data_IF_976698452228
#
_entry.id   IF_976698452228
#
_cell.length_a   1.000
_cell.length_b   1.000
_cell.length_c   1.000
_cell.angle_alpha   90.00
_cell.angle_beta   90.00
_cell.angle_gamma   90.00
#
_symmetry.space_group_name_H-M   'P 1'
#
loop_
_entity.id
_entity.type
_entity.pdbx_description
1 polymer ?
#
# COMPACT_ATOMS: atom_id res chain seq x y z
N UNK A 1 -12.25 20.08 14.89
CA UNK A 1 -11.58 20.81 13.27
C UNK A 1 -10.98 19.01 12.64
N UNK A 2 -12.13 19.02 11.55
CA UNK A 2 -11.36 17.66 10.78
C UNK A 2 -9.81 18.65 10.57
N UNK A 3 -8.54 17.56 10.13
CA UNK A 3 -7.23 18.15 9.63
C UNK A 3 -7.59 18.86 8.16
N UNK A 4 -7.23 19.89 7.65
CA UNK A 4 -7.13 20.30 6.08
C UNK A 4 -7.25 19.20 5.47
N UNK A 5 -5.88 18.12 5.67
CA UNK A 5 -5.63 17.10 4.31
C UNK A 5 -6.95 16.59 4.57
N UNK A 6 -7.89 15.99 5.67
CA UNK A 6 -8.64 15.01 5.90
C UNK A 6 -9.91 15.95 4.73
N UNK A 7 -10.38 16.89 4.24
CA UNK A 7 -10.93 17.48 3.54
C UNK A 7 -10.79 17.16 1.89
N UNK A 8 -9.17 16.43 1.65
CA UNK A 8 -9.08 16.54 0.26
C UNK A 8 -10.13 15.44 -0.31
N UNK A 9 -10.59 14.15 1.01
CA UNK A 9 -10.68 13.36 0.70
C UNK A 9 -12.46 14.03 0.32
N UNK A 10 -12.93 14.68 0.81
CA UNK A 10 -14.40 15.11 0.80
C UNK A 10 -14.95 16.03 -0.15
N UNK A 11 -13.51 16.48 -0.90
CA UNK A 11 -13.93 17.94 -1.95
C UNK A 11 -14.66 17.87 -2.98
N UNK A 12 -15.01 16.52 -3.86
CA UNK A 12 -15.69 16.13 -4.80
C UNK A 12 -16.16 14.91 -4.49
N UNK A 13 -17.52 14.72 -5.37
CA UNK A 13 -17.94 13.71 -5.10
C UNK A 13 -17.27 12.05 -5.47
N UNK A 14 -16.18 12.04 -6.56
CA UNK A 14 -15.61 11.19 -7.00
C UNK A 14 -14.07 11.11 -5.83
N UNK A 15 -13.47 11.66 -4.99
CA UNK A 15 -12.47 11.29 -3.74
C UNK A 15 -13.43 11.31 -2.49
N UNK A 16 -14.72 11.45 -2.65
CA UNK A 16 -15.81 11.12 -1.25
C UNK A 16 -16.22 9.43 -1.62
N UNK A 17 -16.34 9.46 -2.86
CA UNK A 17 -16.49 7.71 -3.02
C UNK A 17 -15.38 6.88 -3.16
N UNK A 18 -14.07 7.60 -3.62
CA UNK A 18 -12.82 6.35 -3.70
C UNK A 18 -12.54 6.73 -2.46
N UNK A 19 -12.74 7.79 -1.48
CA UNK A 19 -12.05 7.58 0.20
C UNK A 19 -12.97 6.51 0.87
N UNK A 20 -14.43 6.51 0.65
CA UNK A 20 -15.02 5.29 0.89
C UNK A 20 -14.82 3.85 0.68
N UNK A 21 -14.61 3.48 -0.51
CA UNK A 21 -14.10 2.25 -1.00
C UNK A 21 -12.69 2.06 -0.49
N UNK A 22 -11.89 2.95 0.03
CA UNK A 22 -10.49 2.38 -0.10
C UNK A 22 -10.29 2.32 1.26
N UNK A 23 -10.95 2.67 2.95
CA UNK A 23 -11.33 2.63 3.66
C UNK A 23 -12.14 1.06 4.03
N UNK A 24 -12.91 0.34 3.44
CA UNK A 24 -13.04 -0.94 3.42
C UNK A 24 -12.53 -1.64 2.54
N UNK A 25 -11.02 -2.34 2.46
CA UNK A 25 -10.40 -3.01 1.85
C UNK A 25 -11.13 -4.77 1.21
N UNK A 26 -11.35 -5.51 0.32
CA UNK A 26 -11.90 -6.56 0.32
C UNK A 26 -13.40 -6.63 0.23
N UNK A 27 -14.07 -5.43 0.70
CA UNK A 27 -15.43 -4.82 0.41
C UNK A 27 -16.39 -4.95 -0.83
N UNK A 28 -17.24 -6.01 -1.35
CA UNK A 28 -17.65 -5.55 -2.58
C UNK A 28 -19.09 -4.53 -1.82
N UNK A 29 -19.28 -3.84 -2.89
CA UNK A 29 -20.44 -2.91 -2.32
C UNK A 29 -21.24 -2.64 -4.35
N UNK A 30 -22.35 -2.42 -3.36
CA UNK A 30 -23.78 -1.87 -4.84
C UNK A 30 -23.49 -0.45 -5.04
N UNK A 31 -24.38 0.36 -5.80
CA UNK A 31 -24.67 1.48 -5.95
C UNK A 31 -25.43 2.04 -4.82
N UNK A 32 -25.95 1.62 -4.48
CA UNK A 32 -27.15 2.45 -3.19
C UNK A 32 -26.52 2.45 -2.26
N UNK A 33 -25.41 1.29 -1.85
CA UNK A 33 -24.88 1.05 -0.28
C UNK A 33 -23.85 2.17 -0.07
N UNK A 34 -23.38 2.54 -1.52
CA UNK A 34 -21.99 4.08 -1.70
C UNK A 34 -22.91 5.19 -1.68
N UNK A 35 -23.99 5.32 -2.79
CA UNK A 35 -24.88 6.53 -2.16
C UNK A 35 -25.16 6.87 -0.88
N UNK A 36 -25.82 5.84 0.00
CA UNK A 36 -26.69 5.66 1.60
C UNK A 36 -25.23 5.94 2.25
N UNK A 37 -24.02 5.72 2.12
CA UNK A 37 -22.68 6.00 2.91
C UNK A 37 -21.96 7.70 2.51
N UNK A 38 -22.27 7.72 1.29
CA UNK A 38 -21.57 8.97 1.07
C UNK A 38 -22.53 10.38 0.65
N UNK A 39 -23.56 10.08 0.91
CA UNK A 39 -25.03 10.84 0.67
C UNK A 39 -24.62 11.94 -0.67
N UNK A 40 -24.03 11.27 -1.35
CA UNK A 40 -24.21 11.23 -3.16
C UNK A 40 -25.33 10.97 -3.75
N UNK A 41 -25.67 11.83 -4.92
CA UNK A 41 -26.63 11.38 -5.80
C UNK A 41 -26.89 10.43 -6.42
N UNK A 42 -27.31 9.65 -7.02
CA UNK A 42 -27.21 8.61 -7.63
C UNK A 42 -26.69 8.31 -9.07
N UNK A 43 -27.02 9.21 -9.74
CA UNK A 43 -26.42 9.64 -10.84
C UNK A 43 -24.54 10.14 -10.82
N UNK A 44 -24.13 10.86 -9.49
CA UNK A 44 -22.83 11.42 -9.07
C UNK A 44 -22.04 10.39 -8.64
N UNK A 45 -22.78 9.34 -7.85
CA UNK A 45 -22.29 7.79 -8.05
C UNK A 45 -21.86 7.19 -8.73
N UNK A 46 -23.05 6.82 -9.97
CA UNK A 46 -22.67 6.26 -11.02
C UNK A 46 -21.43 7.11 -12.28
N UNK A 47 -21.61 8.10 -12.63
CA UNK A 47 -20.68 8.81 -13.07
C UNK A 47 -19.37 8.62 -12.18
N UNK A 48 -19.00 8.91 -10.74
CA UNK A 48 -17.88 8.60 -10.26
C UNK A 48 -17.21 7.38 -10.29
N UNK A 49 -18.41 5.79 -9.88
CA UNK A 49 -17.76 5.11 -10.12
C UNK A 49 -17.20 5.01 -11.76
N UNK A 50 -17.75 5.00 -12.75
CA UNK A 50 -17.58 4.64 -14.21
C UNK A 50 -16.16 5.15 -13.88
N UNK A 51 -15.46 6.60 -13.47
CA UNK A 51 -14.73 7.22 -13.98
C UNK A 51 -13.57 6.55 -12.95
N UNK A 52 -13.56 6.09 -11.99
CA UNK A 52 -13.06 5.36 -10.76
C UNK A 52 -12.28 3.96 -11.51
N UNK A 53 -13.59 3.26 -11.82
CA UNK A 53 -13.35 1.80 -12.57
C UNK A 53 -12.49 1.98 -13.86
N UNK A 54 -12.52 3.13 -14.97
CA UNK A 54 -11.82 3.74 -15.77
C UNK A 54 -10.31 3.27 -15.42
N UNK A 55 -9.96 4.14 -14.44
CA UNK A 55 -9.00 4.75 -14.07
C UNK A 55 -8.19 3.60 -13.11
N UNK A 56 -8.93 2.53 -13.10
CA UNK A 56 -8.56 0.96 -12.42
C UNK A 56 -7.99 1.36 -11.14
N UNK A 57 -8.66 2.30 -10.46
CA UNK A 57 -9.10 2.65 -8.60
C UNK A 57 -9.60 1.83 -8.19
N UNK A 58 -10.83 1.52 -8.58
CA UNK A 58 -11.59 0.47 -8.05
C UNK A 58 -12.31 -0.58 -8.92
N UNK A 59 -12.25 -1.80 -8.38
CA UNK A 59 -12.57 -2.68 -9.54
C UNK A 59 -14.23 -2.62 -9.93
N UNK A 60 -14.71 -3.47 -10.76
CA UNK A 60 -15.96 -3.38 -11.09
C UNK A 60 -16.54 -4.85 -11.77
N UNK A 61 -17.22 -5.42 -11.17
CA UNK A 61 -17.55 -6.86 -11.72
C UNK A 61 -19.19 -6.78 -11.96
N UNK A 62 -19.62 -7.15 -13.08
CA UNK A 62 -20.83 -7.54 -12.87
C UNK A 62 -21.43 -9.20 -12.49
N UNK A 63 -22.17 -8.96 -11.67
CA UNK A 63 -22.86 -10.40 -11.52
C UNK A 63 -24.61 -10.06 -11.52
N UNK A 64 -25.09 -11.43 -12.72
CA UNK A 64 -26.46 -10.61 -13.04
C UNK A 64 -26.86 -9.42 -14.28
N UNK A 65 -27.37 -8.70 -13.62
CA UNK A 65 -28.29 -7.47 -13.32
C UNK A 65 -27.76 -6.51 -12.40
N UNK A 66 -26.87 -6.72 -11.59
CA UNK A 66 -26.39 -5.53 -10.85
C UNK A 66 -24.43 -5.33 -10.75
N UNK A 67 -23.91 -4.54 -10.71
CA UNK A 67 -22.74 -4.13 -10.74
C UNK A 67 -22.38 -4.26 -8.99
N UNK A 68 -21.14 -4.93 -8.96
CA UNK A 68 -20.51 -4.98 -7.80
C UNK A 68 -18.74 -3.69 -7.58
N UNK A 69 -18.67 -3.04 -7.12
CA UNK A 69 -17.47 -2.22 -6.92
C UNK A 69 -16.83 -2.63 -5.65
N UNK A 70 -15.17 -2.78 -5.68
CA UNK A 70 -14.21 -2.98 -4.71
C UNK A 70 -13.10 -2.31 -5.01
N UNK A 71 -12.43 -2.08 -3.81
CA UNK A 71 -11.20 -1.56 -4.11
C UNK A 71 -9.57 -2.29 -4.63
N UNK A 72 -8.81 -2.03 -5.17
CA UNK A 72 -7.83 -2.51 -5.64
C UNK A 72 -6.96 -2.87 -5.14
N UNK A 73 -6.46 -3.88 -4.39
CA UNK A 73 -6.23 -4.12 -2.82
C UNK A 73 -4.29 -3.85 -3.19
N UNK A 74 -3.90 -4.51 -4.42
CA UNK A 74 -2.96 -4.65 -4.86
C UNK A 74 -2.40 -3.43 -5.64
N UNK A 75 -3.20 -2.48 -6.13
CA UNK A 75 -3.04 -1.24 -6.87
C UNK A 75 -2.18 -0.42 -5.95
N UNK A 76 -1.02 -0.03 -6.31
CA UNK A 76 0.01 0.80 -5.57
C UNK A 76 -0.31 2.32 -5.37
N UNK A 77 -1.25 2.76 -6.11
CA UNK A 77 -2.05 4.29 -6.18
C UNK A 77 -2.93 4.20 -5.30
N UNK A 78 -3.75 3.16 -4.58
CA UNK A 78 -4.52 2.90 -3.92
C UNK A 78 -3.93 2.64 -2.20
N UNK A 79 -2.84 2.18 -2.38
CA UNK A 79 -2.00 1.60 -0.86
C UNK A 79 -1.54 2.92 -0.91
N UNK A 80 -1.00 4.02 -1.69
CA UNK A 80 -0.33 5.42 -1.08
C UNK A 80 -1.41 6.74 -0.48
N UNK A 81 -2.76 6.07 -1.50
CA UNK A 81 -3.73 7.00 -0.90
C UNK A 81 -4.41 7.06 0.42
N UNK A 82 -4.41 5.43 0.73
CA UNK A 82 -4.50 4.86 2.00
C UNK A 82 -3.40 5.39 3.23
N UNK A 83 -2.31 5.34 2.66
CA UNK A 83 -1.26 6.09 3.34
C UNK A 83 -1.55 7.53 4.04
N UNK A 84 -1.90 8.00 2.75
CA UNK A 84 -2.56 9.96 2.96
C UNK A 84 -3.35 9.87 3.71
N UNK A 85 -4.63 9.48 3.25
CA UNK A 85 -5.84 9.02 4.69
C UNK A 85 -5.37 8.56 6.03
N UNK A 86 -4.59 7.38 6.35
CA UNK A 86 -4.19 7.62 7.28
C UNK A 86 -3.43 8.34 7.83
N UNK A 87 -2.77 8.63 7.79
CA UNK A 87 -1.56 10.22 8.35
C UNK A 87 -2.58 11.59 8.35
N UNK A 88 -3.49 12.05 7.91
CA UNK A 88 -4.85 12.69 7.71
C UNK A 88 -5.15 12.57 9.04
N UNK A 89 -5.87 11.40 9.60
CA UNK A 89 -6.52 10.67 10.40
C UNK A 89 -5.57 11.11 11.68
N UNK A 90 -4.63 10.85 11.61
CA UNK A 90 -3.60 10.66 12.64
C UNK A 90 -3.33 11.90 13.46
N UNK A 91 -2.94 12.81 12.16
CA UNK A 91 -2.57 14.16 12.06
C UNK A 91 -3.14 15.07 13.20
N UNK A 92 -4.49 15.19 14.32
CA UNK A 92 -4.74 15.94 15.37
C UNK A 92 -4.72 15.16 15.90
N UNK A 93 -3.86 14.05 16.33
CA UNK A 93 -3.32 13.05 17.80
C UNK A 93 -1.76 13.86 17.35
N UNK A 94 -1.01 13.34 16.17
CA UNK A 94 0.14 13.94 16.45
C UNK A 94 0.82 15.65 16.84
N UNK A 95 -0.16 16.21 16.27
CA UNK A 95 -0.03 17.47 16.68
C UNK A 95 0.29 17.73 18.16
N UNK A 96 -1.10 16.98 19.09
CA UNK A 96 -0.92 16.98 20.62
C UNK A 96 0.50 16.32 21.11
N UNK A 97 0.79 15.40 20.49
CA UNK A 97 1.90 14.75 20.69
C UNK A 97 3.43 15.06 20.39
N UNK A 98 3.80 15.68 19.89
CA UNK A 98 4.60 16.22 18.94
C UNK A 98 5.49 16.71 20.09
N UNK A 99 5.07 17.47 21.09
CA UNK A 99 5.58 18.59 21.92
C UNK A 99 6.77 17.74 23.21
N UNK A 100 5.26 16.52 23.04
CA UNK A 100 5.81 15.49 24.31
C UNK A 100 6.67 14.49 23.63
N UNK A 101 7.29 14.29 22.51
CA UNK A 101 7.87 13.03 21.82
C UNK A 101 9.01 13.97 20.62
N UNK A 102 10.50 12.98 21.60
CA UNK A 102 11.35 13.27 20.18
C UNK A 102 11.10 12.57 18.66
N UNK A 103 10.52 11.51 18.36
CA UNK A 103 9.98 10.69 18.08
C UNK A 103 8.73 9.96 17.56
N UNK A 104 8.10 10.34 16.79
CA UNK A 104 6.61 9.51 16.91
C UNK A 104 6.85 8.45 15.58
N UNK A 105 7.04 7.36 15.71
CA UNK A 105 6.68 6.38 14.04
C UNK A 105 5.58 5.89 14.32
N UNK A 106 4.57 5.68 12.84
CA UNK A 106 3.77 5.20 12.72
C UNK A 106 4.54 3.89 12.09
N UNK A 107 3.96 2.60 12.54
CA UNK A 107 4.74 1.51 11.77
C UNK A 107 3.48 0.54 11.41
N UNK A 108 3.85 -1.02 11.07
CA UNK A 108 2.75 -1.81 11.13
C UNK A 108 1.73 -1.42 9.53
N UNK A 109 0.35 -2.19 9.24
CA UNK A 109 -0.24 -2.33 8.11
C UNK A 109 -0.69 -0.84 7.80
N UNK A 110 -0.65 0.56 8.69
CA UNK A 110 -1.16 1.82 8.06
C UNK A 110 0.17 2.79 8.20
N UNK A 111 1.37 2.34 8.14
CA UNK A 111 2.41 2.53 7.29
C UNK A 111 2.74 2.51 6.03
N UNK A 112 1.91 1.05 5.70
CA UNK A 112 2.03 0.57 4.28
C UNK A 112 0.49 0.64 3.44
N UNK A 113 -0.32 0.86 3.61
CA UNK A 113 -1.83 1.31 3.36
C UNK A 113 -2.33 -0.11 3.49
N UNK A 114 -1.79 -1.02 4.01
CA UNK A 114 -2.22 -2.53 4.11
C UNK A 114 -3.59 -2.98 4.99
N UNK A 115 -3.28 -1.48 5.43
CA UNK A 115 -4.79 -1.87 7.21
C UNK A 115 -6.40 -2.13 6.42
N UNK A 116 -6.82 -2.93 7.19
CA UNK A 116 -7.89 -3.22 6.89
C UNK A 116 -9.32 -2.11 7.79
N UNK A 117 -10.16 -2.45 7.52
CA UNK A 117 -11.16 -1.20 8.45
C UNK A 117 -10.73 -1.73 9.89
N UNK A 118 -10.92 -2.31 10.50
CA UNK A 118 -10.62 -2.83 11.41
C UNK A 118 -9.43 -2.65 12.46
N UNK A 119 -8.31 -2.86 11.31
CA UNK A 119 -6.71 -3.10 11.50
C UNK A 119 -6.42 -1.75 12.86
N UNK A 120 -5.72 -2.52 13.88
CA UNK A 120 -4.94 -1.67 14.77
C UNK A 120 -4.21 -0.43 14.15
N UNK A 121 -3.68 0.49 15.08
CA UNK A 121 -2.87 1.51 14.66
C UNK A 121 -1.36 1.17 15.46
N UNK A 122 -0.27 1.26 15.05
CA UNK A 122 0.70 0.16 15.66
C UNK A 122 1.52 1.78 15.65
N UNK A 123 1.72 2.84 16.56
CA UNK A 123 2.56 4.35 16.85
C UNK A 123 3.81 3.29 17.68
N UNK A 124 5.19 4.17 17.60
CA UNK A 124 6.14 3.98 19.05
C UNK A 124 6.75 5.52 19.12
N UNK A 125 6.68 5.71 20.01
CA UNK A 125 6.94 7.03 20.87
C UNK A 125 7.87 7.09 21.70
N UNK A 126 9.03 7.48 21.11
CA UNK A 126 10.34 8.10 21.84
C UNK A 126 10.06 9.08 22.46
N UNK A 127 9.88 9.11 24.21
CA UNK A 127 9.50 10.55 25.18
C UNK A 127 10.04 9.47 26.02
N UNK A 128 10.47 10.79 27.24
CA UNK A 128 10.66 10.84 28.84
C UNK A 128 9.02 10.96 29.08
N UNK A 129 7.98 11.32 28.85
CA UNK A 129 6.68 11.99 29.09
C UNK A 129 5.85 10.79 29.01
N UNK A 130 5.90 10.06 29.30
CA UNK A 130 4.58 8.49 28.76
C UNK A 130 3.58 8.80 29.95
N UNK A 131 3.53 9.37 30.85
CA UNK A 131 1.91 9.68 31.44
C UNK A 131 1.34 10.58 30.90
N UNK A 132 2.15 11.34 30.17
CA UNK A 132 1.53 12.74 29.77
C UNK A 132 0.80 12.39 28.36
N UNK A 133 1.93 11.69 27.46
CA UNK A 133 1.59 11.00 26.24
C UNK A 133 0.22 9.91 26.06
N UNK A 134 0.21 9.02 27.38
CA UNK A 134 -1.28 8.06 27.77
C UNK A 134 -2.75 8.80 27.96
N UNK A 135 -1.95 9.84 28.93
CA UNK A 135 -3.45 10.78 29.16
C UNK A 135 -3.61 11.74 27.63
N UNK A 136 -3.29 11.88 27.15
CA UNK A 136 -3.90 12.82 25.56
C UNK A 136 -4.09 11.53 24.75
N UNK A 137 -3.85 10.39 24.65
CA UNK A 137 -4.50 9.06 24.05
C UNK A 137 -5.48 8.79 24.63
N UNK A 138 -5.74 8.42 25.72
CA UNK A 138 -7.12 8.15 26.24
C UNK A 138 -8.48 9.12 25.92
N UNK A 139 -8.00 10.13 25.47
CA UNK A 139 -8.62 11.32 25.38
C UNK A 139 -9.15 11.21 24.06
N UNK A 140 -7.92 10.42 23.02
CA UNK A 140 -8.39 10.67 21.93
C UNK A 140 -9.28 9.80 21.41
N UNK A 141 -10.07 10.54 19.91
CA UNK A 141 -10.96 9.47 19.29
C UNK A 141 -10.23 7.97 18.74
N UNK A 142 -9.54 7.83 18.69
CA UNK A 142 -8.52 6.68 18.29
C UNK A 142 -8.18 5.75 19.17
N UNK A 143 -8.15 5.91 20.55
CA UNK A 143 -7.47 5.00 21.93
C UNK A 143 -8.10 3.85 21.42
N UNK A 144 -9.11 3.53 20.75
CA UNK A 144 -9.69 1.97 20.81
C UNK A 144 -9.12 1.35 20.01
N UNK A 145 -8.06 1.90 18.61
CA UNK A 145 -7.49 1.68 17.99
C UNK A 145 -5.94 1.61 17.94
N UNK A 146 -5.33 2.17 19.21
CA UNK A 146 -4.11 2.43 19.02
C UNK A 146 -3.24 1.06 20.34
N UNK A 147 -2.39 0.80 19.22
CA UNK A 147 -1.57 -0.11 19.96
C UNK A 147 -0.33 1.08 19.71
N UNK A 148 0.35 1.31 21.54
CA UNK A 148 1.25 2.35 21.62
C UNK A 148 2.42 1.83 22.54
N UNK A 149 3.46 1.93 22.02
CA UNK A 149 4.74 1.63 22.24
C UNK A 149 5.42 2.99 22.81
N UNK A 150 5.93 2.82 24.40
CA UNK A 150 6.54 3.84 24.38
C UNK A 150 8.08 3.70 24.79
N UNK A 151 8.97 3.85 24.40
CA UNK A 151 10.31 3.89 24.86
C UNK A 151 11.25 5.31 25.21
N UNK A 152 11.91 5.32 26.19
CA UNK A 152 13.03 6.26 26.01
C UNK A 152 13.79 6.09 24.96
N UNK A 153 14.51 7.45 24.88
CA UNK A 153 15.99 7.28 23.51
C UNK A 153 16.20 5.85 23.56
N UNK A 154 17.33 6.25 24.91
CA UNK A 154 18.05 4.96 25.39
C UNK A 154 17.52 3.43 25.01
N UNK A 155 16.02 3.61 25.81
CA UNK A 155 15.74 2.18 25.36
C UNK A 155 15.20 2.05 23.69
N UNK A 156 15.07 2.84 23.05
CA UNK A 156 14.92 2.26 21.56
C UNK A 156 16.28 1.99 21.12
N UNK A 157 17.56 2.53 21.51
CA UNK A 157 19.02 2.11 21.45
C UNK A 157 19.07 0.88 21.49
N UNK A 158 18.75 0.22 22.80
CA UNK A 158 19.02 -1.31 23.22
C UNK A 158 17.82 -2.39 22.65
N UNK A 159 16.68 -1.56 22.37
CA UNK A 159 16.14 -2.18 21.18
C UNK A 159 16.70 -3.42 19.93
N UNK A 160 17.15 -2.05 19.22
CA UNK A 160 18.08 -2.64 18.21
C UNK A 160 18.83 -4.10 18.14
N UNK A 161 19.90 -4.00 19.37
CA UNK A 161 20.68 -5.29 20.25
C UNK A 161 19.62 -6.32 20.60
N UNK A 162 18.77 -6.03 20.86
CA UNK A 162 17.49 -7.35 22.03
C UNK A 162 16.90 -7.95 20.77
N UNK A 163 16.12 -7.03 20.01
CA UNK A 163 15.15 -7.53 19.14
C UNK A 163 15.10 -6.39 17.80
N UNK A 164 16.36 -6.94 17.00
CA UNK A 164 16.53 -6.23 15.93
C UNK A 164 15.72 -6.40 14.53
N UNK A 165 14.64 -7.31 14.47
CA UNK A 165 14.00 -7.50 13.75
C UNK A 165 12.38 -6.44 13.95
N UNK A 166 12.57 -6.73 15.17
CA UNK A 166 10.88 -5.59 15.44
C UNK A 166 11.61 -4.28 15.64
N UNK A 167 12.86 -4.15 15.73
CA UNK A 167 13.71 -2.66 15.75
C UNK A 167 13.21 -2.20 14.59
N UNK A 168 13.55 -3.16 13.26
CA UNK A 168 13.85 -2.89 12.04
C UNK A 168 12.34 -2.39 11.49
N UNK A 169 11.59 -3.31 12.01
CA UNK A 169 9.96 -2.95 11.53
C UNK A 169 9.34 -1.65 12.25
N UNK A 170 9.67 -1.49 13.36
CA UNK A 170 9.41 0.10 14.31
C UNK A 170 10.59 1.32 12.80
N UNK A 171 11.15 1.03 12.86
CA UNK A 171 12.82 2.19 12.08
C UNK A 171 11.86 2.50 10.53
N UNK A 172 11.35 1.23 9.86
CA UNK A 172 11.00 0.82 8.69
C UNK A 172 9.58 2.18 8.35
N UNK A 173 8.62 2.06 9.75
CA UNK A 173 7.74 2.97 9.59
C UNK A 173 7.97 4.78 10.00
N UNK A 174 9.53 4.75 10.30
CA UNK A 174 9.62 6.11 10.61
C UNK A 174 10.63 6.66 9.00
N UNK A 175 10.98 5.93 8.29
CA UNK A 175 11.62 5.80 6.84
C UNK A 175 9.92 6.36 6.03
N UNK A 176 9.88 7.55 5.89
CA UNK A 176 8.47 7.69 5.29
C UNK A 176 8.44 8.00 3.49
N UNK A 177 7.71 7.98 2.98
CA UNK A 177 7.54 6.74 1.10
C UNK A 177 8.23 5.66 0.94
N UNK A 178 7.64 4.90 0.69
CA UNK A 178 8.11 3.65 -0.05
C UNK A 178 8.86 4.35 -1.22
N UNK A 179 10.62 4.31 -0.86
CA UNK A 179 11.28 4.85 -1.94
C UNK A 179 11.45 3.90 -3.28
N UNK A 180 11.19 4.94 -4.51
CA UNK A 180 11.20 4.57 -5.64
C UNK A 180 11.52 2.45 -5.90
N UNK A 181 13.11 2.91 -4.75
CA UNK A 181 13.31 0.86 -5.06
C UNK A 181 12.36 0.15 -4.70
N UNK A 182 11.52 0.26 -3.31
CA UNK A 182 10.64 -0.33 -2.77
C UNK A 182 9.63 -0.46 -3.69
N UNK A 183 8.74 0.50 -4.63
CA UNK A 183 7.69 0.61 -5.51
C UNK A 183 7.96 -0.20 -6.64
N UNK A 184 9.19 -0.56 -6.98
CA UNK A 184 9.75 -1.63 -7.85
C UNK A 184 10.54 -2.80 -7.23
N UNK A 185 10.03 -2.95 -5.88
CA UNK A 185 10.34 -4.58 -5.31
C UNK A 185 9.55 -5.64 -5.91
N UNK A 186 10.33 -6.48 -6.62
CA UNK A 186 9.48 -7.67 -6.79
C UNK A 186 10.22 -9.02 -6.56
N UNK A 187 11.12 -8.66 -5.31
CA UNK A 187 11.33 -9.71 -4.65
C UNK A 187 10.53 -11.02 -4.08
N UNK A 188 10.93 -12.37 -4.82
CA UNK A 188 9.31 -13.41 -4.87
C UNK A 188 8.70 -13.06 -5.51
N UNK A 189 8.21 -12.58 -6.47
CA UNK A 189 7.34 -12.65 -7.50
C UNK A 189 8.02 -13.27 -8.41
N UNK A 190 7.45 -14.15 -9.45
CA UNK A 190 7.71 -14.51 -10.85
C UNK A 190 7.00 -13.62 -11.95
N UNK A 191 7.36 -14.02 -12.95
CA UNK A 191 6.84 -13.23 -14.49
C UNK A 191 7.23 -13.91 -15.34
N UNK A 192 6.59 -13.90 -16.68
CA UNK A 192 6.76 -14.32 -18.03
C UNK A 192 6.86 -13.27 -18.21
N UNK A 193 7.78 -13.48 -19.50
CA UNK A 193 8.19 -12.21 -20.48
C UNK A 193 7.83 -12.97 -21.84
N UNK A 194 7.23 -13.12 -22.76
CA UNK A 194 7.02 -13.17 -24.33
C UNK A 194 7.56 -12.07 -25.30
N UNK A 195 8.23 -13.14 -26.48
CA UNK A 195 9.15 -11.94 -27.02
C UNK A 195 10.23 -11.95 -26.49
N UNK A 196 10.68 -11.99 -25.72
CA UNK A 196 12.10 -11.98 -24.47
C UNK A 196 13.35 -12.41 -24.74
N UNK A 197 13.52 -12.76 -26.17
CA UNK A 197 14.41 -13.11 -26.43
C UNK A 197 15.41 -11.87 -27.54
N UNK A 198 14.97 -10.49 -27.29
CA UNK A 198 15.58 -9.75 -28.20
C UNK A 198 14.52 -8.44 -27.58
N UNK A 199 15.38 -7.37 -28.02
CA UNK A 199 14.74 -5.87 -28.11
C UNK A 199 14.06 -5.62 -26.96
N UNK A 200 12.91 -5.10 -26.51
CA UNK A 200 12.28 -4.77 -25.76
C UNK A 200 11.81 -6.02 -24.42
N UNK A 201 11.29 -6.81 -25.07
CA UNK A 201 11.32 -8.37 -24.66
C UNK A 201 12.03 -8.95 -23.52
N UNK A 202 13.76 -8.39 -24.21
CA UNK A 202 14.40 -8.87 -23.55
C UNK A 202 15.24 -8.23 -22.25
N UNK A 203 15.00 -6.70 -22.38
CA UNK A 203 15.30 -5.32 -21.34
C UNK A 203 13.98 -5.30 -20.75
N UNK A 204 12.90 -5.79 -20.97
CA UNK A 204 12.00 -6.33 -19.79
C UNK A 204 11.82 -7.55 -19.01
N UNK A 205 13.04 -8.64 -19.42
CA UNK A 205 13.06 -9.79 -18.53
C UNK A 205 14.13 -8.98 -17.69
N UNK A 206 14.94 -8.52 -17.91
CA UNK A 206 16.39 -8.46 -17.10
C UNK A 206 16.07 -7.34 -16.26
N UNK A 207 14.57 -6.15 -16.32
CA UNK A 207 14.39 -5.31 -15.72
C UNK A 207 13.55 -5.70 -14.83
N UNK A 208 12.72 -6.88 -14.88
CA UNK A 208 11.83 -7.56 -13.49
C UNK A 208 12.90 -7.98 -12.98
N UNK A 209 14.09 -9.00 -13.25
CA UNK A 209 14.80 -9.91 -12.85
C UNK A 209 15.53 -9.17 -11.60
N UNK A 210 16.29 -7.84 -12.14
CA UNK A 210 16.37 -7.00 -11.48
C UNK A 210 16.06 -5.81 -10.16
N UNK A 211 14.89 -5.82 -10.28
CA UNK A 211 13.46 -5.49 -9.46
C UNK A 211 13.70 -6.75 -8.59
N UNK A 212 13.80 -7.84 -8.25
CA UNK A 212 13.57 -8.83 -7.97
C UNK A 212 13.11 -10.11 -8.08
N UNK A 213 12.44 -10.13 -9.15
CA UNK A 213 11.43 -11.71 -9.51
C UNK A 213 12.18 -12.82 -9.98
N UNK A 214 11.54 -13.62 -10.05
CA UNK A 214 12.02 -15.09 -10.99
C UNK A 214 11.43 -14.69 -12.28
N UNK A 215 12.46 -15.32 -13.42
CA UNK A 215 11.81 -15.00 -14.74
C UNK A 215 11.25 -16.07 -15.39
N UNK A 216 10.70 -15.82 -16.10
CA UNK A 216 10.49 -17.49 -17.39
C UNK A 216 10.23 -16.61 -18.61
N UNK A 217 11.52 -16.80 -19.36
CA UNK A 217 12.03 -16.14 -20.69
C UNK A 217 11.03 -17.16 -21.84
N UNK A 218 10.24 -16.48 -22.45
CA UNK A 218 9.53 -16.91 -23.67
C UNK A 218 9.21 -16.50 -24.83
N UNK A 219 9.42 -17.53 -26.08
CA UNK A 219 10.25 -16.87 -26.83
C UNK A 219 10.08 -18.07 -28.66
N UNK A 220 10.04 -17.67 -29.46
CA UNK A 220 9.94 -18.83 -30.58
C UNK A 220 11.35 -19.19 -30.80
N UNK A 221 12.37 -18.27 -30.31
CA UNK A 221 13.94 -18.93 -30.56
C UNK A 221 14.39 -19.03 -29.27
N UNK A 222 14.53 -20.46 -28.48
CA UNK A 222 14.95 -21.06 -27.44
C UNK A 222 16.40 -21.11 -27.63
N UNK A 223 16.85 -20.44 -28.53
CA UNK A 223 18.60 -20.29 -27.77
C UNK A 223 18.83 -19.29 -27.66
N UNK A 224 18.54 -17.79 -28.35
CA UNK A 224 18.10 -16.40 -28.18
C UNK A 224 17.62 -16.52 -26.35
N UNK A 225 16.64 -16.89 -26.17
CA UNK A 225 15.94 -17.02 -24.77
C UNK A 225 16.84 -17.75 -23.80
N UNK A 226 17.42 -18.56 -23.95
CA UNK A 226 18.37 -19.08 -23.09
C UNK A 226 19.63 -18.01 -22.79
N UNK A 227 20.25 -17.76 -24.00
CA UNK A 227 20.89 -16.43 -23.57
C UNK A 227 20.42 -15.22 -22.20
N UNK A 228 19.20 -14.86 -22.61
CA UNK A 228 18.30 -13.76 -21.41
C UNK A 228 18.36 -14.71 -20.25
N UNK A 229 17.91 -16.06 -20.39
CA UNK A 229 18.34 -16.45 -18.88
C UNK A 229 19.61 -17.00 -18.10
N UNK A 230 20.65 -16.89 -18.92
CA UNK A 230 21.90 -16.97 -18.53
C UNK A 230 22.05 -15.64 -18.09
N UNK A 231 21.63 -14.24 -18.17
CA UNK A 231 21.92 -13.19 -17.64
C UNK A 231 21.00 -13.03 -16.60
N UNK A 232 20.01 -13.35 -16.56
CA UNK A 232 19.13 -13.28 -15.12
C UNK A 232 19.56 -14.13 -13.83
N UNK A 233 19.99 -15.71 -14.41
CA UNK A 233 20.98 -16.06 -13.24
C UNK A 233 22.29 -15.77 -12.60
N UNK A 234 23.14 -15.15 -13.61
CA UNK A 234 24.12 -14.21 -12.97
C UNK A 234 23.62 -13.20 -12.01
N UNK A 235 22.86 -12.47 -12.15
CA UNK A 235 22.13 -11.54 -11.14
C UNK A 235 21.70 -12.01 -9.90
N UNK A 236 21.76 -13.34 -9.58
CA UNK A 236 21.08 -14.56 -8.58
C UNK A 236 19.81 -14.48 -8.21
N UNK A 237 19.00 -14.49 -9.68
CA UNK A 237 17.78 -15.20 -10.14
C UNK A 237 17.46 -16.47 -10.75
N UNK A 238 15.95 -16.89 -10.03
CA UNK A 238 15.99 -17.95 -10.95
C UNK A 238 15.12 -17.67 -12.33
N UNK A 239 15.47 -18.61 -13.69
CA UNK A 239 15.24 -18.07 -14.83
C UNK A 239 14.90 -19.17 -15.55
N UNK A 240 13.99 -19.35 -16.28
CA UNK A 240 13.37 -20.52 -17.55
C UNK A 240 13.38 -19.95 -18.50
N UNK A 241 13.88 -20.82 -19.92
CA UNK A 241 13.69 -20.49 -21.34
C UNK A 241 12.65 -21.51 -21.73
N UNK A 242 11.10 -20.83 -22.01
CA UNK A 242 10.28 -21.57 -22.60
C UNK A 242 10.16 -21.13 -24.19
N UNK A 243 10.01 -22.27 -25.34
CA UNK A 243 9.90 -21.85 -26.43
C UNK A 243 8.49 -22.15 -26.64
N UNK A 244 7.64 -20.93 -27.05
CA UNK A 244 6.55 -20.74 -27.19
C UNK A 244 5.95 -20.00 -28.67
N UNK A 245 5.34 -19.78 -29.74
CA UNK A 245 4.66 -19.35 -30.22
C UNK A 245 3.30 -18.27 -29.79
N UNK A 246 3.06 -17.32 -29.15
CA UNK A 246 1.78 -17.02 -28.50
C UNK A 246 0.73 -16.88 -29.25
N UNK A 247 0.96 -16.45 -30.83
CA UNK A 247 -0.20 -15.94 -31.59
C UNK A 247 -0.83 -16.74 -32.27
N UNK A 248 -0.64 -18.41 -32.05
CA UNK A 248 -1.56 -19.98 -32.30
C UNK A 248 -2.05 -20.53 -31.24
#
# INVERSE_FOLDING_TARGET
>A
MTSHLYSIFTETSTLKILGYVIENPGREFIEKEIQKATGISKAGVNLALRRLAQKRLVERKRRGRMYFYTTQVNNLLVKQLKILKNMARLSPLVKKLKNLSQKIILFGSWSRGENLKDSDIDLCLLTNSAEEVQQIVKKSSLRNKLQLIIRTPTGFAELEKKDPVFFKEIDRGGENLMSVKEMFDLSGEKAIVTGAARGLGEQMALALAEAGADVAVVDVNIDAASRVTDHIRNIDRDSIAIKADVTK
#
